data_IF_227499512098
#
_entry.id   IF_227499512098
#
_cell.length_a   1.000
_cell.length_b   1.000
_cell.length_c   1.000
_cell.angle_alpha   90.00
_cell.angle_beta   90.00
_cell.angle_gamma   90.00
#
_symmetry.space_group_name_H-M   'P 1'
#
loop_
_entity.id
_entity.type
_entity.pdbx_description
1 polymer ?
#
# COMPACT_ATOMS: atom_id res chain seq x y z
N UNK A 1 -17.75 -26.32 48.10
CA UNK A 1 -17.10 -27.54 47.53
C UNK A 1 -16.76 -27.20 46.06
N UNK A 2 -15.25 -27.07 45.69
CA UNK A 2 -15.01 -26.66 44.21
C UNK A 2 -14.78 -28.44 43.92
N UNK A 3 -15.88 -28.19 43.05
CA UNK A 3 -15.87 -29.32 41.83
C UNK A 3 -14.86 -29.40 41.06
N UNK A 4 -13.91 -30.40 41.39
CA UNK A 4 -12.27 -30.70 40.68
C UNK A 4 -12.97 -30.66 39.38
N UNK A 5 -12.63 -29.62 38.44
CA UNK A 5 -13.12 -30.00 36.87
C UNK A 5 -12.06 -31.13 36.16
N UNK A 6 -12.94 -31.89 35.68
CA UNK A 6 -12.17 -32.67 35.22
C UNK A 6 -11.26 -32.73 33.80
N UNK A 7 -10.09 -32.44 33.61
CA UNK A 7 -9.56 -31.88 32.49
C UNK A 7 -9.31 -34.05 31.57
N UNK A 8 -9.44 -33.59 30.14
CA UNK A 8 -9.67 -34.38 29.77
C UNK A 8 -8.34 -34.11 28.12
N UNK A 9 -7.71 -35.45 27.96
CA UNK A 9 -6.21 -35.22 27.26
C UNK A 9 -6.76 -34.56 26.14
N UNK A 10 -7.21 -34.89 24.92
CA UNK A 10 -8.37 -34.13 23.90
C UNK A 10 -8.28 -32.52 23.90
N UNK A 11 -9.23 -32.49 24.85
CA UNK A 11 -9.38 -30.85 25.32
C UNK A 11 -7.48 -30.41 25.30
N UNK A 12 -7.46 -30.48 26.34
CA UNK A 12 -5.70 -30.16 26.85
C UNK A 12 -5.08 -30.03 25.44
N UNK A 13 -4.68 -30.92 24.67
CA UNK A 13 -3.92 -31.26 23.39
C UNK A 13 -4.30 -29.85 22.13
N UNK A 14 -5.51 -29.87 22.51
CA UNK A 14 -6.54 -28.99 21.35
C UNK A 14 -5.98 -27.60 21.79
N UNK A 15 -6.04 -27.22 22.97
CA UNK A 15 -6.23 -26.14 23.59
C UNK A 15 -4.55 -25.48 23.83
N UNK A 16 -3.67 -26.63 24.43
CA UNK A 16 -2.12 -26.38 24.46
C UNK A 16 -1.29 -25.98 23.06
N UNK A 17 -1.78 -27.26 22.04
CA UNK A 17 -0.88 -27.66 20.84
C UNK A 17 -2.06 -26.11 19.91
N UNK A 18 -3.08 -26.69 19.62
CA UNK A 18 -3.83 -26.52 18.27
C UNK A 18 -4.55 -24.61 18.68
N UNK A 19 -4.39 -24.16 19.83
CA UNK A 19 -5.00 -23.05 19.99
C UNK A 19 -4.18 -22.37 20.66
N UNK A 20 -2.42 -23.32 20.67
CA UNK A 20 -1.34 -22.31 21.59
C UNK A 20 -1.59 -21.42 22.27
N UNK A 21 -2.66 -22.02 23.74
CA UNK A 21 -2.88 -21.33 25.13
C UNK A 21 -1.99 -21.62 25.88
N UNK A 22 -1.33 -20.85 26.69
CA UNK A 22 -0.80 -20.78 28.21
C UNK A 22 -1.37 -21.49 29.24
N UNK A 23 -0.79 -22.63 29.92
CA UNK A 23 -1.35 -22.92 31.29
C UNK A 23 -2.20 -22.28 31.93
N UNK A 24 -2.10 -20.83 31.66
CA UNK A 24 -2.81 -19.78 32.41
C UNK A 24 -4.08 -19.42 31.91
N UNK A 25 -4.06 -19.60 30.52
CA UNK A 25 -5.12 -19.08 29.30
C UNK A 25 -6.43 -20.70 29.66
N UNK A 26 -5.93 -21.61 29.55
CA UNK A 26 -6.63 -22.78 29.82
C UNK A 26 -7.15 -22.95 31.26
N UNK A 27 -6.15 -23.03 32.40
CA UNK A 27 -6.70 -22.33 33.70
C UNK A 27 -7.76 -21.66 34.01
N UNK A 28 -8.23 -20.35 33.07
CA UNK A 28 -8.99 -19.25 33.14
C UNK A 28 -10.22 -19.75 32.68
N UNK A 29 -10.01 -20.52 31.31
CA UNK A 29 -10.71 -20.85 30.13
C UNK A 29 -11.40 -21.71 31.17
N UNK A 30 -11.06 -23.09 31.52
CA UNK A 30 -11.03 -24.08 32.55
C UNK A 30 -12.11 -24.08 33.91
N UNK A 31 -11.96 -23.07 34.03
CA UNK A 31 -12.25 -22.82 35.83
C UNK A 31 -11.60 -23.44 36.60
N UNK A 32 -10.24 -23.78 36.38
CA UNK A 32 -9.43 -24.38 37.21
C UNK A 32 -7.95 -23.49 37.68
N UNK A 33 -7.42 -24.47 38.00
CA UNK A 33 -6.16 -23.61 38.75
C UNK A 33 -4.56 -24.26 37.37
N UNK A 34 -3.71 -23.42 37.38
CA UNK A 34 -2.80 -23.56 36.67
C UNK A 34 -1.92 -24.64 37.39
N UNK A 35 -1.90 -24.77 37.90
CA UNK A 35 -1.36 -25.93 38.88
C UNK A 35 -2.11 -27.69 38.39
N UNK A 36 -3.19 -27.63 37.90
CA UNK A 36 -4.33 -28.61 37.43
C UNK A 36 -3.97 -28.82 36.37
N UNK A 37 -3.66 -27.97 35.25
CA UNK A 37 -3.50 -27.65 34.19
C UNK A 37 -2.33 -28.27 34.02
N UNK A 38 -1.13 -27.82 34.37
CA UNK A 38 0.37 -28.42 34.55
C UNK A 38 0.75 -29.50 34.85
N UNK A 39 -0.08 -30.40 35.91
CA UNK A 39 -0.42 -31.63 36.31
C UNK A 39 -0.61 -32.32 34.96
N UNK A 40 -1.67 -32.18 34.27
CA UNK A 40 -2.58 -32.73 33.45
C UNK A 40 -1.82 -33.09 32.33
N UNK A 41 -0.57 -32.49 31.70
CA UNK A 41 -0.25 -31.59 30.65
C UNK A 41 0.66 -33.34 30.95
N UNK A 42 1.42 -32.74 32.17
CA UNK A 42 2.35 -33.72 32.61
C UNK A 42 2.06 -35.68 32.83
N UNK A 43 0.79 -35.77 33.05
CA UNK A 43 0.31 -36.60 32.91
C UNK A 43 -0.25 -37.59 31.74
N UNK A 44 -0.55 -36.52 30.54
CA UNK A 44 -0.83 -36.73 29.17
C UNK A 44 0.37 -37.00 28.25
N UNK A 45 2.04 -36.87 28.64
CA UNK A 45 2.96 -36.54 27.87
C UNK A 45 2.83 -35.68 26.87
N UNK A 46 2.25 -34.47 27.59
CA UNK A 46 2.14 -32.57 26.24
C UNK A 46 3.63 -31.92 27.02
N UNK A 47 4.37 -32.13 26.25
CA UNK A 47 5.72 -31.07 26.11
C UNK A 47 5.34 -29.76 26.40
N UNK A 48 6.26 -29.07 27.41
CA UNK A 48 6.03 -27.57 26.68
C UNK A 48 6.83 -27.11 26.08
N UNK A 49 6.21 -26.46 25.11
CA UNK A 49 6.47 -25.42 23.70
C UNK A 49 6.80 -24.26 23.95
N UNK A 50 7.76 -23.86 23.65
CA UNK A 50 8.70 -22.66 23.38
C UNK A 50 7.56 -21.27 23.34
N UNK A 51 7.54 -19.98 23.52
CA UNK A 51 7.15 -19.15 22.87
C UNK A 51 7.39 -19.24 21.05
N UNK A 52 8.27 -19.18 20.71
CA UNK A 52 8.25 -19.16 19.23
C UNK A 52 7.75 -20.50 18.71
N UNK A 53 8.02 -22.15 19.33
CA UNK A 53 6.80 -22.67 18.51
C UNK A 53 5.32 -22.35 18.82
N UNK A 54 4.38 -21.67 19.56
CA UNK A 54 3.57 -21.01 20.41
C UNK A 54 3.26 -20.47 18.95
N UNK A 55 4.24 -19.66 18.40
CA UNK A 55 3.64 -18.61 17.81
C UNK A 55 3.15 -18.97 16.25
N UNK A 56 3.97 -20.08 16.05
CA UNK A 56 3.56 -20.88 15.17
C UNK A 56 2.14 -21.07 15.22
N UNK A 57 1.46 -21.26 15.40
CA UNK A 57 -0.22 -21.71 15.62
C UNK A 57 -1.00 -20.50 15.56
N UNK A 58 -0.42 -19.41 16.59
CA UNK A 58 -0.99 -18.16 16.97
C UNK A 58 -0.83 -16.64 15.51
N UNK A 59 -0.05 -17.12 14.65
CA UNK A 59 -0.02 -16.39 13.71
C UNK A 59 0.85 -16.87 12.34
N UNK A 60 -0.23 -17.03 11.44
CA UNK A 60 -0.16 -17.97 10.35
C UNK A 60 0.13 -16.55 9.40
N UNK A 61 1.33 -16.48 8.76
CA UNK A 61 1.91 -16.10 7.61
C UNK A 61 1.05 -16.25 6.63
N UNK A 62 0.44 -15.02 5.98
CA UNK A 62 0.20 -15.18 4.46
C UNK A 62 0.67 -15.07 3.37
N UNK A 63 1.08 -15.76 2.49
CA UNK A 63 1.56 -15.78 1.25
C UNK A 63 1.73 -14.18 0.86
N UNK A 64 1.27 -13.15 0.87
CA UNK A 64 1.25 -12.06 0.63
C UNK A 64 2.15 -11.51 1.86
N UNK A 65 2.48 -11.52 3.29
CA UNK A 65 2.69 -11.37 3.92
C UNK A 65 4.64 -12.03 3.79
N UNK A 66 4.82 -13.20 3.48
CA UNK A 66 6.05 -13.76 2.62
C UNK A 66 6.55 -13.28 2.08
N UNK A 67 5.85 -13.01 0.98
CA UNK A 67 6.34 -11.96 -0.77
C UNK A 67 6.69 -10.27 -0.22
N UNK A 68 6.12 -9.68 0.77
CA UNK A 68 6.94 -8.34 1.49
C UNK A 68 7.85 -8.47 2.19
N UNK A 69 7.94 -9.52 2.99
CA UNK A 69 9.10 -10.04 3.87
C UNK A 69 10.21 -10.56 3.15
N UNK A 70 10.07 -11.40 2.11
CA UNK A 70 10.97 -11.71 1.47
C UNK A 70 11.82 -10.57 0.78
N UNK A 71 11.23 -9.61 0.19
CA UNK A 71 11.36 -8.28 -0.53
C UNK A 71 12.15 -7.08 0.26
N UNK A 72 11.48 -7.09 1.87
CA UNK A 72 12.01 -6.43 2.67
C UNK A 72 13.19 -6.94 2.76
N UNK A 73 13.80 -8.23 3.22
CA UNK A 73 15.07 -8.78 2.96
C UNK A 73 15.86 -8.65 2.05
N UNK A 74 15.77 -8.30 0.68
CA UNK A 74 16.67 -7.99 -0.27
C UNK A 74 17.00 -6.51 0.27
N UNK A 75 15.91 -5.55 1.04
CA UNK A 75 16.60 -4.08 1.28
C UNK A 75 16.85 -3.98 2.74
N UNK A 76 16.07 -3.41 3.57
CA UNK A 76 16.03 -2.50 4.73
C UNK A 76 16.13 -3.32 6.03
N UNK A 77 15.49 -4.69 5.72
CA UNK A 77 14.48 -5.69 6.66
C UNK A 77 16.36 -6.00 7.27
N UNK A 78 16.03 -6.12 8.35
CA UNK A 78 17.39 -7.08 9.25
C UNK A 78 16.18 -8.33 9.63
N UNK A 79 16.60 -9.90 9.21
CA UNK A 79 15.93 -10.57 10.74
C UNK A 79 16.55 -11.13 11.79
N UNK A 80 16.56 -11.41 13.01
CA UNK A 80 17.33 -11.40 14.11
C UNK A 80 17.60 -12.66 14.27
N UNK A 81 18.44 -13.10 14.87
CA UNK A 81 18.52 -14.82 15.30
C UNK A 81 17.38 -15.62 16.03
N UNK A 82 16.61 -15.11 16.10
CA UNK A 82 15.33 -15.55 17.04
C UNK A 82 14.19 -15.74 16.20
N UNK A 83 14.60 -15.13 14.60
CA UNK A 83 13.68 -15.33 13.65
C UNK A 83 12.41 -14.09 14.19
N UNK A 84 12.80 -12.93 14.69
CA UNK A 84 12.43 -12.14 14.63
C UNK A 84 12.88 -11.09 13.13
N UNK A 85 11.69 -10.48 12.74
CA UNK A 85 12.02 -8.98 11.75
C UNK A 85 12.29 -7.46 12.33
N UNK A 86 12.86 -6.91 12.05
CA UNK A 86 13.09 -5.37 12.46
C UNK A 86 13.47 -4.48 10.76
N UNK A 87 12.55 -3.52 11.14
CA UNK A 87 12.14 -2.78 9.76
C UNK A 87 12.58 -1.44 10.13
N UNK A 88 13.14 -1.01 10.16
CA UNK A 88 13.44 0.76 9.80
C UNK A 88 13.39 1.46 8.96
N UNK A 89 12.43 2.73 9.05
CA UNK A 89 12.75 3.97 7.66
C UNK A 89 12.28 5.48 8.86
N UNK A 90 13.00 6.46 7.98
CA UNK A 90 13.45 7.51 8.17
C UNK A 90 12.16 8.24 8.39
N UNK A 91 11.72 9.38 9.10
CA UNK A 91 10.20 10.36 9.10
C UNK A 91 9.76 10.28 8.05
N UNK A 92 10.50 10.69 6.58
CA UNK A 92 9.95 11.26 5.48
C UNK A 92 9.53 9.47 4.71
N UNK A 93 9.91 8.84 5.28
CA UNK A 93 9.25 7.18 4.85
C UNK A 93 7.94 6.89 5.52
N UNK A 94 7.35 7.55 6.57
CA UNK A 94 6.29 6.77 7.25
C UNK A 94 5.74 6.41 6.87
N UNK A 95 4.98 6.73 5.85
CA UNK A 95 3.75 6.44 5.00
C UNK A 95 3.88 5.05 4.47
N UNK A 96 5.24 4.76 3.90
CA UNK A 96 5.41 4.10 3.52
C UNK A 96 5.73 2.60 4.65
N UNK A 97 6.68 3.13 5.56
CA UNK A 97 6.28 1.85 7.12
C UNK A 97 4.98 1.41 7.62
N UNK A 98 3.91 2.53 7.65
CA UNK A 98 2.19 2.36 7.87
C UNK A 98 2.05 1.73 7.11
N UNK A 99 2.52 1.31 5.77
CA UNK A 99 1.94 0.02 4.53
C UNK A 99 2.61 -0.92 4.87
N UNK A 100 3.54 -1.03 5.51
CA UNK A 100 4.13 -2.05 5.71
C UNK A 100 3.66 -2.65 7.30
N UNK A 101 3.78 -2.21 7.87
CA UNK A 101 2.78 -2.64 9.28
C UNK A 101 1.51 -2.78 9.07
N UNK A 102 0.66 -2.30 8.06
CA UNK A 102 -1.04 -2.63 8.42
C UNK A 102 -1.26 -3.83 7.08
N UNK A 103 -0.11 -4.34 6.23
CA UNK A 103 -0.03 -5.21 5.50
C UNK A 103 0.74 -6.89 6.43
N UNK A 104 1.64 -6.29 7.42
CA UNK A 104 2.37 -7.16 7.74
C UNK A 104 1.58 -7.98 9.48
N UNK A 105 0.46 -6.75 9.99
CA UNK A 105 -0.63 -7.65 10.68
C UNK A 105 -1.19 -8.85 10.52
N UNK A 106 -1.39 -10.08 11.81
CA UNK A 106 -0.63 -9.35 13.31
C UNK A 106 0.88 -9.90 13.42
N UNK A 107 1.29 -9.78 12.90
CA UNK A 107 3.03 -10.23 12.50
C UNK A 107 3.68 -9.61 13.78
N UNK A 108 3.90 -8.20 13.09
CA UNK A 108 4.30 -7.30 13.99
C UNK A 108 3.75 -6.76 14.75
N UNK A 109 4.43 -6.16 16.11
CA UNK A 109 3.83 -5.15 17.08
C UNK A 109 3.80 -3.57 16.61
N UNK A 110 3.64 -2.94 18.09
CA UNK A 110 3.61 -1.57 17.54
C UNK A 110 4.49 -1.15 17.01
N UNK A 111 4.06 0.42 15.97
CA UNK A 111 5.13 1.11 15.44
C UNK A 111 5.66 2.03 16.74
N UNK A 112 7.41 2.35 16.69
CA UNK A 112 8.00 2.51 17.95
C UNK A 112 8.81 3.88 17.26
N UNK A 113 8.61 5.23 17.87
CA UNK A 113 9.71 6.18 17.39
C UNK A 113 10.86 6.37 17.63
N UNK A 114 12.03 6.22 16.99
CA UNK A 114 13.48 6.87 17.48
C UNK A 114 13.84 8.36 17.54
N UNK A 115 14.84 8.65 17.57
CA UNK A 115 15.32 9.80 17.50
C UNK A 115 15.20 9.96 15.48
N UNK A 116 15.52 9.35 15.01
CA UNK A 116 16.00 9.48 13.97
C UNK A 116 15.57 8.75 12.85
N UNK A 117 14.54 7.60 12.94
CA UNK A 117 13.68 6.75 12.28
C UNK A 117 12.60 6.43 12.95
N UNK A 118 11.37 5.94 12.38
CA UNK A 118 10.46 4.54 13.50
C UNK A 118 10.67 3.56 12.95
N UNK A 119 10.14 2.20 13.71
CA UNK A 119 10.56 1.05 13.13
C UNK A 119 9.77 0.36 13.64
N UNK A 120 9.38 -1.01 13.46
CA UNK A 120 8.66 -2.24 13.63
C UNK A 120 9.57 -3.34 13.20
N UNK A 121 9.05 -4.23 14.40
CA UNK A 121 9.25 -5.62 15.20
C UNK A 121 8.42 -6.72 15.12
N UNK A 122 8.74 -8.03 14.57
CA UNK A 122 7.78 -8.58 14.71
C UNK A 122 7.97 -9.37 15.80
N UNK A 123 7.51 -10.49 16.28
CA UNK A 123 7.65 -11.28 17.35
C UNK A 123 9.06 -12.41 16.67
N UNK A 124 9.42 -13.10 17.63
CA UNK A 124 10.18 -14.39 17.34
C UNK A 124 9.09 -15.62 16.55
N UNK A 125 9.61 -15.98 15.58
CA UNK A 125 8.66 -16.99 14.94
C UNK A 125 9.32 -17.84 14.25
N UNK A 126 9.10 -19.14 14.12
CA UNK A 126 9.80 -20.64 13.25
C UNK A 126 9.83 -20.33 11.61
N UNK A 127 8.85 -19.66 11.19
CA UNK A 127 8.90 -18.86 9.88
C UNK A 127 10.10 -17.89 9.53
N UNK A 128 10.75 -17.28 10.43
CA UNK A 128 11.82 -16.81 10.63
C UNK A 128 12.89 -17.08 10.60
N UNK A 129 12.51 -18.22 11.40
CA UNK A 129 14.21 -18.70 11.61
C UNK A 129 14.14 -19.47 10.50
N UNK A 130 13.66 -20.44 9.77
CA UNK A 130 13.61 -20.83 8.35
C UNK A 130 14.38 -19.96 7.48
N UNK A 131 13.31 -18.86 7.45
CA UNK A 131 13.76 -17.37 6.63
C UNK A 131 15.38 -17.16 6.64
N UNK A 132 15.88 -17.52 7.97
CA UNK A 132 16.89 -16.47 8.69
C UNK A 132 18.37 -17.88 7.88
N UNK A 133 17.30 -19.08 8.30
CA UNK A 133 18.65 -20.44 7.58
C UNK A 133 19.29 -20.45 5.90
N UNK A 134 18.15 -19.48 5.05
CA UNK A 134 18.18 -19.30 3.71
C UNK A 134 19.13 -17.85 3.51
N UNK A 135 19.01 -16.90 4.29
CA UNK A 135 19.43 -15.42 3.87
C UNK A 135 20.88 -15.11 4.68
N UNK A 136 21.26 -15.96 5.57
CA UNK A 136 22.22 -15.45 6.97
C UNK A 136 22.98 -16.55 7.10
N UNK A 137 23.79 -16.56 6.08
CA UNK A 137 24.94 -18.02 5.93
C UNK A 137 26.46 -17.51 6.86
N UNK A 138 26.70 -18.25 8.35
CA UNK A 138 27.13 -17.54 8.89
C UNK A 138 26.86 -16.44 9.56
N UNK A 139 25.69 -15.56 9.47
CA UNK A 139 25.39 -14.47 10.26
C UNK A 139 25.77 -13.23 9.19
N UNK A 140 25.99 -13.67 8.43
CA UNK A 140 26.00 -12.55 7.11
C UNK A 140 24.84 -12.48 6.10
N UNK A 141 23.97 -11.90 5.48
CA UNK A 141 22.62 -11.67 4.61
C UNK A 141 23.80 -11.92 3.31
N UNK A 142 23.62 -13.10 2.86
CA UNK A 142 23.96 -13.46 1.60
C UNK A 142 22.61 -13.72 0.63
N UNK A 143 23.28 -13.58 -0.45
CA UNK A 143 22.37 -14.25 -1.94
C UNK A 143 22.82 -15.47 -2.51
N UNK A 144 21.70 -16.10 -3.29
CA UNK A 144 21.94 -17.18 -4.51
C UNK A 144 20.66 -17.46 -5.18
N UNK A 145 20.72 -18.15 -5.64
CA UNK A 145 19.53 -18.09 -6.83
C UNK A 145 18.90 -18.84 -6.47
N UNK A 146 18.38 -19.90 -5.40
CA UNK A 146 17.61 -20.58 -4.52
C UNK A 146 16.19 -19.40 -3.66
N UNK A 147 17.28 -18.39 -3.72
CA UNK A 147 16.64 -17.13 -2.71
C UNK A 147 15.69 -16.10 -3.71
N UNK A 148 16.63 -15.96 -5.01
CA UNK A 148 15.85 -14.79 -5.72
C UNK A 148 14.47 -15.52 -6.48
N UNK A 149 14.49 -16.29 -6.61
CA UNK A 149 13.31 -17.52 -7.52
C UNK A 149 12.17 -17.53 -6.41
N UNK A 150 12.30 -17.18 -4.92
CA UNK A 150 11.19 -16.98 -4.57
C UNK A 150 10.65 -15.86 -4.40
N UNK A 151 11.09 -14.74 -5.09
CA UNK A 151 10.62 -13.26 -5.09
C UNK A 151 10.08 -13.26 -6.82
N UNK A 152 8.78 -12.45 -6.15
CA UNK A 152 7.78 -12.34 -7.15
C UNK A 152 7.39 -10.87 -7.00
N UNK A 153 6.27 -10.59 -8.44
CA UNK A 153 6.85 -9.11 -9.15
C UNK A 153 6.68 -8.09 -7.23
N UNK A 154 5.51 -8.27 -6.38
CA UNK A 154 5.44 -7.51 -5.21
C UNK A 154 6.29 -7.71 -4.80
N UNK A 155 7.52 -8.69 -4.30
CA UNK A 155 8.42 -8.90 -3.68
C UNK A 155 9.70 -7.96 -4.26
N UNK A 156 9.76 -8.07 -5.22
CA UNK A 156 10.17 -7.13 -6.56
C UNK A 156 10.11 -5.63 -6.62
N UNK A 157 8.98 -5.44 -5.95
CA UNK A 157 8.86 -3.72 -5.67
C UNK A 157 8.92 -3.20 -4.64
N UNK A 158 8.83 -4.54 -3.40
CA UNK A 158 9.40 -3.88 -1.95
C UNK A 158 10.44 -3.79 -1.81
N UNK A 159 11.49 -4.88 -2.70
CA UNK A 159 13.45 -4.50 -2.68
C UNK A 159 13.25 -3.33 -3.64
N UNK A 160 12.54 -3.26 -4.95
CA UNK A 160 13.28 -1.35 -5.11
C UNK A 160 12.29 0.13 -4.53
N UNK A 161 11.54 -0.44 -4.00
CA UNK A 161 11.18 0.27 -2.62
C UNK A 161 11.91 0.80 -1.30
N UNK A 162 13.00 -0.30 -0.94
CA UNK A 162 13.58 -0.38 0.00
C UNK A 162 15.12 0.44 -0.60
N UNK A 163 15.40 -0.37 -1.55
CA UNK A 163 17.09 0.17 -2.09
C UNK A 163 17.29 0.76 -3.67
N UNK A 164 15.86 0.88 -4.63
CA UNK A 164 15.25 1.03 -5.48
C UNK A 164 15.30 2.57 -6.03
N UNK A 165 16.00 3.30 -7.17
CA UNK A 165 15.36 4.29 -7.39
C UNK A 165 15.58 4.80 -9.66
N UNK A 166 14.67 5.47 -9.32
CA UNK A 166 14.78 5.83 -10.83
C UNK A 166 15.56 7.28 -10.82
N UNK A 167 16.30 7.52 -11.65
CA UNK A 167 17.27 8.92 -11.54
C UNK A 167 16.17 10.10 -11.97
N UNK A 168 16.41 11.54 -12.04
CA UNK A 168 15.50 12.41 -11.77
C UNK A 168 15.27 12.50 -13.58
N UNK A 169 16.58 12.22 -13.91
CA UNK A 169 16.49 12.31 -15.69
C UNK A 169 15.78 11.39 -16.88
N UNK A 170 15.26 10.54 -15.72
CA UNK A 170 14.35 9.11 -16.70
C UNK A 170 14.52 8.28 -17.61
N UNK A 171 16.24 8.25 -17.54
CA UNK A 171 17.11 7.71 -18.51
C UNK A 171 17.66 6.30 -17.87
N UNK A 172 17.69 6.02 -16.48
CA UNK A 172 18.30 4.69 -16.02
C UNK A 172 17.52 4.77 -14.47
N UNK A 173 17.60 3.38 -14.03
CA UNK A 173 17.58 3.03 -12.13
C UNK A 173 18.36 2.77 -11.70
N UNK A 174 18.70 2.35 -11.08
CA UNK A 174 19.51 1.88 -9.86
C UNK A 174 18.47 0.93 -8.84
N UNK A 175 19.54 0.12 -8.19
CA UNK A 175 19.16 -0.70 -7.33
C UNK A 175 20.59 -0.66 -6.08
N UNK A 176 20.17 -0.08 -5.38
CA UNK A 176 21.13 -0.13 -4.15
C UNK A 176 21.99 -1.48 -3.61
N UNK A 177 22.53 -2.24 -3.81
CA UNK A 177 23.07 -3.30 -3.47
C UNK A 177 24.49 -4.05 -2.74
N UNK A 178 25.08 -2.67 -2.50
CA UNK A 178 26.19 -2.60 -1.79
C UNK A 178 26.60 -3.70 -0.99
N UNK A 179 25.77 -4.13 -0.22
CA UNK A 179 26.01 -4.70 1.06
C UNK A 179 26.28 -6.28 0.42
N UNK A 180 26.60 -6.96 -0.76
CA UNK A 180 26.85 -7.96 -1.39
C UNK A 180 28.36 -8.10 -1.79
N UNK A 181 28.17 -9.18 -2.30
CA UNK A 181 29.77 -9.51 -2.67
C UNK A 181 29.64 -9.35 -4.24
N UNK A 182 31.19 -9.68 -5.31
CA UNK A 182 30.87 -9.76 -6.60
C UNK A 182 30.32 -10.18 -7.15
N UNK A 183 30.62 -11.96 -6.78
CA UNK A 183 29.94 -13.11 -7.27
C UNK A 183 28.56 -13.03 -7.00
N UNK A 184 28.02 -12.80 -5.71
CA UNK A 184 26.23 -12.12 -5.77
C UNK A 184 26.39 -11.18 -6.33
N UNK A 185 26.38 -9.92 -7.24
CA UNK A 185 25.96 -9.09 -8.00
C UNK A 185 25.57 -10.05 -9.39
N UNK A 186 27.00 -10.64 -9.96
CA UNK A 186 27.03 -11.45 -11.14
C UNK A 186 25.44 -12.51 -11.03
N UNK A 187 25.12 -13.25 -9.86
CA UNK A 187 23.85 -13.95 -10.04
C UNK A 187 22.73 -12.76 -9.82
N UNK A 188 22.60 -11.95 -9.59
CA UNK A 188 22.11 -10.81 -9.46
C UNK A 188 21.44 -10.52 -10.57
N UNK A 189 22.75 -9.74 -11.82
CA UNK A 189 22.33 -9.63 -13.05
C UNK A 189 21.67 -10.73 -13.96
N UNK A 190 22.35 -12.13 -13.71
CA UNK A 190 21.44 -13.46 -14.89
C UNK A 190 19.95 -13.38 -14.06
N UNK A 191 19.80 -13.78 -12.84
CA UNK A 191 18.70 -13.55 -12.15
C UNK A 191 17.36 -12.61 -13.33
N UNK A 192 18.14 -11.24 -13.00
CA UNK A 192 16.93 -10.42 -13.82
C UNK A 192 16.89 -10.61 -15.50
N UNK A 193 18.09 -10.62 -15.85
CA UNK A 193 17.85 -11.41 -17.28
C UNK A 193 17.20 -12.48 -17.66
N UNK A 194 17.32 -13.37 -16.86
CA UNK A 194 16.56 -15.01 -17.30
C UNK A 194 15.21 -14.71 -16.65
N UNK A 195 14.88 -14.32 -15.23
CA UNK A 195 13.63 -14.28 -14.87
C UNK A 195 12.33 -13.14 -15.68
N UNK A 196 13.03 -12.22 -15.69
CA UNK A 196 12.04 -10.90 -15.89
C UNK A 196 12.31 -10.44 -17.30
N UNK A 197 13.40 -10.75 -17.78
CA UNK A 197 13.75 -10.15 -19.26
C UNK A 197 14.24 -8.74 -19.38
N UNK A 198 15.51 -8.34 -18.07
CA UNK A 198 15.43 -7.05 -17.23
C UNK A 198 17.08 -7.16 -17.30
N UNK A 199 17.90 -6.56 -18.63
CA UNK A 199 19.49 -6.60 -18.52
C UNK A 199 19.55 -5.89 -17.56
N UNK A 200 20.43 -5.79 -16.18
CA UNK A 200 21.53 -5.01 -15.67
C UNK A 200 22.96 -4.84 -15.98
N UNK A 201 23.52 -4.05 -15.73
CA UNK A 201 24.40 -3.72 -15.58
C UNK A 201 25.36 -3.56 -14.29
N UNK A 202 26.47 -4.01 -13.66
CA UNK A 202 26.79 -3.85 -12.62
C UNK A 202 27.81 -2.17 -12.49
N UNK A 203 27.51 -1.71 -12.08
CA UNK A 203 27.81 0.28 -11.67
C UNK A 203 28.53 0.34 -10.29
N UNK A 204 29.32 1.50 -10.63
CA UNK A 204 29.89 1.71 -9.30
C UNK A 204 29.19 3.07 -8.74
N UNK A 205 29.35 3.43 -7.30
CA UNK A 205 29.48 4.68 -6.20
C UNK A 205 30.02 4.38 -5.31
N UNK A 206 31.04 5.19 -5.81
CA UNK A 206 32.23 5.08 -5.13
C UNK A 206 33.17 3.34 -5.03
N UNK A 207 33.66 3.17 -3.71
CA UNK A 207 33.63 1.61 -3.47
C UNK A 207 32.40 0.79 -3.65
N UNK A 208 31.20 1.16 -3.67
CA UNK A 208 30.11 0.12 -3.24
C UNK A 208 30.07 0.01 -5.02
N UNK A 209 28.99 -1.31 -5.16
CA UNK A 209 28.75 -2.21 -6.26
C UNK A 209 26.89 -1.66 -6.06
N UNK A 210 26.26 -1.59 -7.20
CA UNK A 210 24.86 -1.41 -7.40
C UNK A 210 24.44 -1.97 -8.84
N UNK A 211 23.40 -2.52 -9.33
CA UNK A 211 22.77 -2.86 -10.55
C UNK A 211 22.62 -1.41 -11.23
N UNK A 212 22.41 -1.46 -12.44
CA UNK A 212 21.96 -0.48 -13.17
C UNK A 212 21.04 -0.81 -14.13
N UNK A 213 20.31 -0.14 -14.59
CA UNK A 213 19.08 -0.64 -15.55
C UNK A 213 18.80 0.79 -16.48
N UNK A 214 19.79 0.23 -17.80
CA UNK A 214 19.22 1.28 -18.85
C UNK A 214 17.77 1.77 -19.30
N UNK A 215 17.05 3.01 -20.11
CA UNK A 215 15.93 3.51 -20.39
C UNK A 215 15.15 1.93 -20.42
N UNK A 216 15.45 1.40 -21.01
CA UNK A 216 14.39 0.20 -21.93
C UNK A 216 14.09 -1.00 -20.63
N UNK A 217 14.89 -1.61 -20.01
CA UNK A 217 14.86 -2.04 -18.48
C UNK A 217 14.06 -1.40 -17.66
N UNK A 218 14.81 0.17 -17.52
CA UNK A 218 13.77 0.70 -16.56
C UNK A 218 12.56 0.48 -16.65
N UNK A 219 12.10 0.82 -17.70
CA UNK A 219 10.67 1.15 -17.83
C UNK A 219 9.74 -0.29 -17.93
N UNK A 220 10.27 -1.14 -18.28
CA UNK A 220 9.98 -2.39 -17.74
C UNK A 220 9.65 -3.45 -16.80
N UNK A 221 11.03 -2.89 -15.82
CA UNK A 221 11.35 -3.23 -14.23
C UNK A 221 9.71 -2.16 -13.68
N UNK A 222 10.21 -0.52 -14.41
CA UNK A 222 8.72 0.18 -13.24
C UNK A 222 7.02 -0.37 -13.96
N UNK A 223 7.20 -0.85 -15.20
CA UNK A 223 5.68 -1.39 -15.39
C UNK A 223 5.31 -2.88 -14.33
N UNK A 224 6.69 -3.50 -14.39
CA UNK A 224 6.16 -4.59 -13.59
C UNK A 224 5.74 -4.27 -12.42
N UNK A 225 6.49 -3.23 -11.55
CA UNK A 225 6.44 -3.67 -9.80
C UNK A 225 5.16 -2.40 -9.57
N UNK A 226 4.95 -1.14 -10.49
CA UNK A 226 3.95 -0.07 -10.56
C UNK A 226 2.62 -0.46 -9.57
N UNK A 227 2.10 -1.67 -10.13
CA UNK A 227 0.94 -2.43 -9.74
C UNK A 227 1.04 -2.52 -7.92
N UNK A 228 2.13 -2.71 -7.30
CA UNK A 228 2.56 -3.01 -6.02
C UNK A 228 3.24 -1.68 -5.22
N UNK A 229 3.42 -1.03 -6.05
CA UNK A 229 4.33 0.18 -5.52
C UNK A 229 3.05 1.07 -4.88
N UNK A 230 3.05 1.31 -3.53
CA UNK A 230 2.14 2.62 -2.38
C UNK A 230 2.31 3.42 -2.60
N UNK A 231 1.36 4.67 -2.45
CA UNK A 231 1.30 6.24 -3.37
C UNK A 231 2.92 6.81 -2.36
N UNK A 232 3.13 6.48 -1.38
CA UNK A 232 4.00 6.79 -0.64
C UNK A 232 5.70 6.20 -0.64
N UNK A 233 5.38 5.56 -2.18
CA UNK A 233 7.04 5.19 -2.27
C UNK A 233 7.10 5.22 -3.90
N UNK A 234 5.79 6.14 -4.68
CA UNK A 234 6.11 6.41 -6.26
C UNK A 234 7.12 7.29 -6.44
N UNK A 235 6.81 8.08 -5.69
CA UNK A 235 8.38 9.07 -6.38
C UNK A 235 9.69 8.65 -6.56
N UNK A 236 9.76 6.84 -6.16
CA UNK A 236 11.15 6.18 -6.06
C UNK A 236 10.75 5.77 -8.13
N UNK A 237 9.67 6.05 -8.57
CA UNK A 237 9.28 5.19 -9.77
C UNK A 237 9.20 6.52 -10.90
N UNK A 238 9.22 7.35 -10.37
CA UNK A 238 9.34 8.71 -11.27
C UNK A 238 10.44 9.34 -12.00
N UNK A 239 10.53 9.68 -13.08
CA UNK A 239 9.86 10.31 -14.39
C UNK A 239 9.01 8.60 -15.10
N UNK A 240 9.54 7.53 -15.14
CA UNK A 240 9.61 6.66 -15.49
C UNK A 240 8.42 6.46 -15.96
N UNK A 241 7.04 6.60 -15.51
CA UNK A 241 5.59 6.21 -15.90
C UNK A 241 4.77 7.66 -15.63
N UNK A 242 5.31 9.19 -16.29
CA UNK A 242 4.40 9.92 -16.17
C UNK A 242 3.91 10.29 -15.03
N UNK A 243 2.64 11.06 -14.73
CA UNK A 243 1.83 11.75 -13.63
C UNK A 243 0.82 10.49 -13.77
N UNK A 244 -0.61 10.49 -13.05
CA UNK A 244 -1.29 10.04 -13.07
C UNK A 244 -2.77 10.97 -12.64
N UNK A 245 -3.84 11.17 -12.90
CA UNK A 245 -4.21 12.49 -12.47
C UNK A 245 -5.89 11.73 -12.35
N UNK A 246 -6.69 11.94 -10.85
CA UNK A 246 -8.21 11.48 -11.15
C UNK A 246 -9.23 12.54 -11.45
N UNK A 247 -10.23 12.43 -12.15
CA UNK A 247 -11.32 13.23 -13.01
C UNK A 247 -12.12 13.45 -12.47
N UNK A 248 -12.87 14.12 -11.25
CA UNK A 248 -13.63 14.51 -9.66
C UNK A 248 -14.54 15.64 -10.88
N UNK A 249 -15.71 15.07 -10.32
CA UNK A 249 -16.47 16.37 -10.92
C UNK A 249 -17.75 15.76 -10.87
N UNK A 250 -19.28 16.37 -11.26
CA UNK A 250 -20.61 15.66 -10.69
C UNK A 250 -21.22 14.64 -12.03
N UNK A 251 -21.68 13.44 -11.77
CA UNK A 251 -22.00 12.74 -11.85
C UNK A 251 -23.54 12.34 -12.43
N UNK A 252 -24.31 12.46 -11.05
CA UNK A 252 -25.40 12.13 -11.17
C UNK A 252 -26.38 13.34 -11.40
N UNK A 253 -26.00 14.55 -12.11
CA UNK A 253 -26.90 15.64 -12.19
C UNK A 253 -26.02 16.23 -13.51
N UNK A 254 -25.13 15.27 -14.35
CA UNK A 254 -25.10 15.52 -15.54
C UNK A 254 -25.06 14.80 -16.80
N UNK A 255 -25.04 15.74 -17.63
CA UNK A 255 -25.57 14.77 -19.07
C UNK A 255 -24.01 13.56 -19.76
N UNK A 256 -25.01 12.39 -19.63
CA UNK A 256 -23.95 11.26 -20.15
C UNK A 256 -22.70 11.18 -18.57
N UNK A 257 -23.68 10.95 -17.33
CA UNK A 257 -22.21 11.28 -15.96
C UNK A 257 -20.97 12.18 -16.58
N UNK A 258 -21.10 13.14 -17.11
CA UNK A 258 -19.74 14.12 -17.62
C UNK A 258 -18.53 12.93 -17.77
N UNK A 259 -18.84 12.38 -18.91
CA UNK A 259 -18.07 11.52 -19.80
C UNK A 259 -17.53 12.34 -20.89
N UNK A 260 -17.82 13.13 -21.60
CA UNK A 260 -17.62 14.25 -22.66
C UNK A 260 -16.62 15.14 -22.24
N UNK A 261 -16.30 15.61 -21.17
CA UNK A 261 -15.08 16.24 -20.65
C UNK A 261 -13.97 15.59 -20.31
N UNK A 262 -14.31 14.30 -19.95
CA UNK A 262 -13.67 13.28 -18.93
C UNK A 262 -12.50 12.87 -20.29
N UNK A 263 -13.54 12.26 -21.48
CA UNK A 263 -12.98 11.47 -22.60
C UNK A 263 -11.34 13.01 -23.45
N UNK A 264 -12.34 13.75 -23.36
CA UNK A 264 -11.72 14.73 -24.01
C UNK A 264 -9.87 15.88 -23.15
N UNK A 265 -10.45 15.33 -21.98
CA UNK A 265 -8.90 15.78 -21.82
C UNK A 265 -8.03 14.91 -21.04
N UNK A 266 -8.43 13.59 -21.20
CA UNK A 266 -7.75 12.53 -20.68
C UNK A 266 -6.83 12.41 -22.12
N UNK A 267 -7.39 12.31 -23.28
CA UNK A 267 -6.88 12.38 -24.65
C UNK A 267 -5.52 13.33 -24.62
N UNK A 268 -6.28 15.09 -24.17
CA UNK A 268 -5.32 16.12 -23.99
C UNK A 268 -4.36 15.65 -23.09
N UNK A 269 -4.13 15.20 -21.94
CA UNK A 269 -3.31 15.11 -20.70
C UNK A 269 -2.59 14.05 -21.34
N UNK A 270 -2.76 12.72 -21.88
CA UNK A 270 -2.38 11.53 -22.40
C UNK A 270 -0.72 12.21 -23.39
N UNK A 271 -0.91 12.98 -24.04
CA UNK A 271 -0.18 13.97 -25.09
C UNK A 271 1.47 14.80 -24.29
N UNK A 272 1.15 14.74 -22.85
CA UNK A 272 1.86 15.38 -21.84
C UNK A 272 2.29 14.07 -20.81
N UNK A 273 2.30 12.92 -21.23
CA UNK A 273 2.17 11.55 -20.40
C UNK A 273 1.81 11.76 -19.35
N UNK A 274 0.27 12.22 -19.28
CA UNK A 274 -0.55 12.25 -17.79
C UNK A 274 -1.51 11.28 -18.30
N UNK A 275 -1.65 10.15 -17.48
CA UNK A 275 -2.39 9.27 -17.30
C UNK A 275 -3.93 9.51 -16.91
N UNK A 276 -4.93 9.63 -16.78
CA UNK A 276 -6.40 9.76 -16.10
C UNK A 276 -7.08 8.37 -15.50
N UNK A 277 -7.33 8.98 -14.29
CA UNK A 277 -8.06 7.77 -14.06
C UNK A 277 -9.49 8.30 -13.98
N UNK A 278 -10.73 7.94 -14.88
CA UNK A 278 -11.98 8.13 -14.83
C UNK A 278 -13.17 7.30 -13.94
N UNK A 279 -13.47 7.98 -12.80
CA UNK A 279 -14.63 7.16 -12.12
C UNK A 279 -15.62 6.32 -13.08
N UNK A 280 -15.99 7.22 -14.34
CA UNK A 280 -17.05 6.21 -15.11
C UNK A 280 -16.33 5.32 -15.67
N UNK A 281 -15.24 5.38 -16.08
CA UNK A 281 -15.02 4.44 -16.66
C UNK A 281 -14.54 3.13 -15.48
N UNK A 282 -14.23 3.24 -14.34
CA UNK A 282 -14.22 2.71 -13.09
C UNK A 282 -15.27 1.89 -12.74
N UNK A 283 -16.55 2.31 -12.95
CA UNK A 283 -17.65 1.94 -12.85
C UNK A 283 -18.15 0.70 -13.17
N UNK A 284 -18.64 -0.34 -12.84
CA UNK A 284 -19.04 -1.56 -13.17
C UNK A 284 -20.98 -1.41 -13.64
N UNK A 285 -21.11 -1.95 -14.98
CA UNK A 285 -22.33 -2.21 -15.48
C UNK A 285 -22.75 -3.19 -14.42
N UNK A 286 -24.34 -2.52 -13.90
CA UNK A 286 -25.31 -4.21 -13.58
C UNK A 286 -25.74 -4.32 -14.58
N UNK A 287 -26.34 -5.75 -14.24
CA UNK A 287 -27.03 -6.74 -15.31
C UNK A 287 -27.98 -5.92 -15.89
N UNK A 288 -27.59 -5.77 -17.48
CA UNK A 288 -28.49 -5.56 -18.46
C UNK A 288 -27.57 -3.90 -19.04
N UNK A 289 -25.91 -3.66 -18.95
CA UNK A 289 -25.57 -2.34 -19.06
C UNK A 289 -26.02 -1.34 -18.62
N UNK A 290 -26.69 -1.45 -17.39
CA UNK A 290 -27.13 -0.17 -16.92
C UNK A 290 -26.06 0.31 -15.81
N UNK A 291 -25.91 1.88 -16.12
CA UNK A 291 -25.04 2.70 -15.04
C UNK A 291 -25.20 2.14 -13.75
N UNK A 292 -24.72 1.49 -12.31
CA UNK A 292 -25.11 1.64 -11.35
C UNK A 292 -25.82 3.05 -10.74
N UNK A 293 -25.12 4.17 -10.89
CA UNK A 293 -25.65 5.27 -10.42
C UNK A 293 -27.48 5.74 -10.75
N UNK A 294 -27.46 4.94 -12.49
CA UNK A 294 -29.22 5.18 -12.73
C UNK A 294 -29.77 4.19 -12.13
N UNK A 295 -29.61 3.17 -11.60
CA UNK A 295 -30.33 2.12 -10.85
C UNK A 295 -30.69 2.32 -9.21
N UNK A 296 -29.37 2.96 -8.75
CA UNK A 296 -29.61 3.43 -7.43
C UNK A 296 -30.32 5.22 -7.30
N UNK A 297 -30.87 5.87 -8.43
CA UNK A 297 -31.57 6.96 -8.61
C UNK A 297 -33.02 6.20 -8.47
N UNK A 298 -33.25 5.38 -9.19
CA UNK A 298 -34.72 4.64 -9.48
C UNK A 298 -34.92 4.15 -7.75
N UNK A 299 -34.02 3.43 -7.24
CA UNK A 299 -34.28 2.79 -6.03
C UNK A 299 -34.76 3.80 -4.77
N UNK A 300 -33.85 5.01 -5.16
CA UNK A 300 -34.03 6.24 -4.25
C UNK A 300 -36.02 6.65 -4.22
N UNK A 301 -36.16 6.41 -5.41
CA UNK A 301 -37.90 6.93 -5.78
C UNK A 301 -38.80 6.03 -4.95
N UNK A 302 -38.40 5.03 -4.14
CA UNK A 302 -39.09 4.05 -3.23
C UNK A 302 -38.33 3.59 -1.91
N UNK A 303 -38.25 4.44 -0.95
CA UNK A 303 -36.96 3.87 -0.13
C UNK A 303 -37.94 2.97 1.11
N UNK A 304 -37.71 1.55 0.27
CA UNK A 304 -38.03 0.49 1.37
C UNK A 304 -36.44 0.26 2.04
N UNK A 305 -36.68 -0.38 3.38
CA UNK A 305 -35.71 -0.86 4.38
C UNK A 305 -34.62 -1.70 3.24
N UNK A 306 -35.17 -2.68 2.40
CA UNK A 306 -34.42 -3.59 1.13
C UNK A 306 -33.72 -2.45 0.73
N UNK A 307 -33.89 -1.81 0.14
CA UNK A 307 -33.82 -0.78 -1.45
C UNK A 307 -32.85 -0.03 -0.58
N UNK A 308 -32.96 0.41 0.43
CA UNK A 308 -32.04 1.75 1.26
C UNK A 308 -30.57 0.27 2.16
N UNK A 309 -30.70 -0.67 2.15
CA UNK A 309 -30.26 -1.64 2.48
C UNK A 309 -28.94 -1.65 1.22
N UNK A 310 -29.78 -2.02 0.21
CA UNK A 310 -29.15 -2.25 -1.19
C UNK A 310 -28.28 -1.05 -1.46
N UNK A 311 -28.94 0.14 -1.76
CA UNK A 311 -28.33 1.78 -2.13
C UNK A 311 -26.69 1.65 -0.99
N UNK A 312 -26.90 1.58 0.41
CA UNK A 312 -25.74 1.53 1.08
C UNK A 312 -24.97 0.95 0.65
N UNK A 313 -25.23 -0.35 0.54
CA UNK A 313 -24.16 -1.54 0.37
C UNK A 313 -23.57 -1.19 -1.01
N UNK A 314 -24.20 -1.30 -1.91
CA UNK A 314 -23.86 -0.88 -3.29
C UNK A 314 -22.57 0.48 -3.15
N UNK A 315 -23.52 1.98 -2.69
CA UNK A 315 -22.67 3.14 -2.51
C UNK A 315 -21.28 3.15 -1.59
N UNK A 316 -21.09 1.97 -0.56
CA UNK A 316 -19.87 1.87 0.14
C UNK A 316 -19.02 1.05 -0.58
N UNK A 317 -19.19 -0.11 -1.38
CA UNK A 317 -18.17 -1.22 -1.66
C UNK A 317 -17.95 -0.43 -3.27
N UNK A 318 -19.01 0.36 -4.46
CA UNK A 318 -18.52 0.33 -5.84
C UNK A 318 -18.54 1.71 -6.14
N UNK A 319 -18.78 2.39 -4.88
CA UNK A 319 -18.47 3.75 -5.47
C UNK A 319 -17.42 4.49 -4.53
N UNK A 320 -17.48 4.44 -2.70
CA UNK A 320 -16.91 5.53 -2.23
C UNK A 320 -15.24 4.34 -1.47
N UNK A 321 -15.28 3.04 -1.65
CA UNK A 321 -14.22 2.36 -2.00
C UNK A 321 -13.33 2.35 -3.10
N UNK A 322 -13.94 2.39 -4.40
CA UNK A 322 -13.50 2.51 -5.87
C UNK A 322 -12.52 3.64 -5.64
N UNK A 323 -13.51 5.04 -5.95
CA UNK A 323 -13.23 6.26 -5.80
C UNK A 323 -12.20 6.75 -4.91
N UNK A 324 -12.12 6.51 -4.03
CA UNK A 324 -10.82 6.42 -2.75
C UNK A 324 -10.10 6.02 -2.90
N UNK A 325 -9.98 5.06 -3.39
CA UNK A 325 -8.88 3.65 -3.92
C UNK A 325 -7.75 4.48 -5.35
N UNK A 326 -8.84 5.26 -6.10
CA UNK A 326 -8.67 5.61 -7.15
C UNK A 326 -7.73 7.19 -7.00
N UNK A 327 -8.21 8.38 -6.12
CA UNK A 327 -7.66 9.24 -5.74
C UNK A 327 -6.18 8.75 -4.92
N UNK A 328 -6.17 7.62 -3.77
CA UNK A 328 -5.15 7.23 -3.47
C UNK A 328 -4.42 7.10 -4.43
N UNK A 329 -4.38 6.35 -5.78
CA UNK A 329 -3.56 5.73 -6.85
C UNK A 329 -3.08 6.48 -7.73
N UNK A 330 -3.74 8.32 -7.87
CA UNK A 330 -3.49 9.38 -8.37
C UNK A 330 -2.27 10.40 -7.43
N UNK A 331 -1.82 10.86 -8.71
CA UNK A 331 -0.37 12.08 -7.96
C UNK A 331 -0.70 13.64 -8.14
N UNK A 332 -2.41 13.89 -8.33
CA UNK A 332 -3.10 14.34 -8.54
C UNK A 332 -4.43 14.43 -8.93
N UNK A 333 -5.56 15.41 -8.59
CA UNK A 333 -6.47 15.22 -9.00
C UNK A 333 -7.22 16.16 -9.71
N UNK A 334 -7.96 16.15 -11.07
CA UNK A 334 -9.15 17.68 -11.58
C UNK A 334 -10.43 17.52 -10.76
N UNK A 335 -10.59 18.43 -10.24
CA UNK A 335 -12.25 18.87 -10.03
C UNK A 335 -12.82 19.76 -11.10
N UNK A 336 -14.05 19.23 -11.26
CA UNK A 336 -14.43 20.00 -12.35
C UNK A 336 -15.62 20.35 -11.14
N UNK A 337 -15.91 21.62 -10.69
CA UNK A 337 -16.49 22.05 -10.05
C UNK A 337 -17.58 23.67 -10.94
N UNK A 338 -19.02 22.31 -11.77
CA UNK A 338 -19.98 23.32 -12.11
C UNK A 338 -20.90 23.16 -11.67
N UNK A 339 -22.46 23.69 -11.75
CA UNK A 339 -23.10 23.80 -11.54
C UNK A 339 -24.01 22.08 -11.36
N UNK A 340 -23.47 20.83 -11.73
CA UNK A 340 -23.95 19.62 -11.35
C UNK A 340 -22.72 19.68 -10.04
N UNK A 341 -21.82 19.26 -10.29
CA UNK A 341 -21.14 19.40 -8.77
C UNK A 341 -21.65 19.84 -7.55
N UNK A 342 -22.47 21.46 -7.82
CA UNK A 342 -23.25 21.79 -6.50
C UNK A 342 -24.42 21.05 -5.78
N UNK A 343 -24.59 20.14 -6.65
CA UNK A 343 -26.08 19.49 -6.43
C UNK A 343 -25.88 18.18 -5.94
N UNK A 344 -24.37 17.64 -5.84
CA UNK A 344 -24.01 16.55 -5.23
C UNK A 344 -22.86 16.20 -4.77
N UNK A 345 -22.98 15.40 -3.55
CA UNK A 345 -21.86 15.39 -2.55
C UNK A 345 -21.09 14.79 -2.93
N UNK A 346 -20.77 13.83 -4.16
CA UNK A 346 -19.36 12.99 -4.56
C UNK A 346 -18.31 14.07 -4.65
N UNK A 347 -18.26 15.19 -5.37
CA UNK A 347 -17.37 15.87 -5.42
C UNK A 347 -16.34 16.46 -4.52
N UNK A 348 -17.18 17.07 -4.07
CA UNK A 348 -16.43 17.90 -2.60
C UNK A 348 -15.64 16.60 -1.57
N UNK A 349 -16.53 15.20 -1.38
CA UNK A 349 -16.17 14.49 -0.72
C UNK A 349 -14.53 13.78 -1.29
N UNK A 350 -14.53 13.79 -2.49
CA UNK A 350 -13.30 13.47 -3.21
C UNK A 350 -12.20 14.11 -3.36
N UNK A 351 -12.60 15.78 -3.56
CA UNK A 351 -11.34 17.07 -3.26
C UNK A 351 -10.77 17.09 -1.54
N UNK A 352 -12.11 16.62 -0.59
CA UNK A 352 -11.34 16.50 0.52
C UNK A 352 -10.44 15.42 0.64
N UNK A 353 -10.91 13.94 1.07
CA UNK A 353 -10.15 13.14 0.66
C UNK A 353 -8.40 13.15 -0.12
N UNK A 354 -8.65 13.25 -1.64
CA UNK A 354 -7.34 14.44 -2.11
C UNK A 354 -6.20 15.25 -1.25
N UNK A 355 -7.45 16.33 -0.48
CA UNK A 355 -6.32 17.18 0.06
C UNK A 355 -5.81 16.20 1.83
N UNK A 356 -6.48 15.32 2.00
CA UNK A 356 -6.55 14.31 3.58
C UNK A 356 -5.00 13.51 2.97
N UNK A 357 -5.16 13.18 1.72
CA UNK A 357 -3.89 11.96 1.04
C UNK A 357 -2.49 12.93 0.84
N UNK A 358 -3.10 14.63 0.77
CA UNK A 358 -1.66 15.27 0.31
C UNK A 358 -1.33 15.22 -0.98
N UNK A 359 -2.55 14.76 -1.86
CA UNK A 359 -2.67 14.92 -3.50
C UNK A 359 -3.07 16.80 -3.31
N UNK A 360 -2.17 17.05 -4.63
CA UNK A 360 -2.59 18.68 -5.35
C UNK A 360 -4.38 18.05 -5.74
N UNK A 361 -4.79 19.35 -5.26
CA UNK A 361 -6.68 19.66 -6.28
C UNK A 361 -6.56 20.80 -6.77
N UNK A 362 -6.18 20.67 -8.48
CA UNK A 362 -6.54 21.12 -9.49
C UNK A 362 -8.34 21.51 -9.58
N UNK A 363 -8.77 22.78 -9.23
CA UNK A 363 -9.99 22.93 -9.26
C UNK A 363 -10.57 24.33 -10.78
N UNK A 364 -11.34 23.07 -11.48
CA UNK A 364 -12.04 23.67 -12.62
C UNK A 364 -13.02 24.36 -12.53
N UNK A 365 -12.93 25.45 -12.26
CA UNK A 365 -14.45 26.40 -11.84
C UNK A 365 -14.87 27.34 -13.26
N UNK A 366 -16.29 26.77 -13.30
CA UNK A 366 -17.20 27.59 -14.35
C UNK A 366 -17.60 28.99 -13.55
N UNK A 367 -17.95 28.86 -12.13
CA UNK A 367 -17.81 30.34 -11.40
C UNK A 367 -16.99 31.11 -10.75
N UNK A 368 -16.74 32.55 -10.51
CA UNK A 368 -15.96 33.33 -9.96
C UNK A 368 -15.40 32.71 -8.89
N UNK A 369 -14.12 33.13 -8.17
CA UNK A 369 -13.88 32.40 -6.53
C UNK A 369 -14.67 32.93 -5.87
N UNK A 370 -15.52 34.16 -5.88
CA UNK A 370 -16.08 34.29 -4.42
C UNK A 370 -17.72 33.58 -4.42
N UNK A 371 -17.82 33.09 -5.58
CA UNK A 371 -19.31 31.59 -5.81
C UNK A 371 -18.59 30.65 -5.29
N UNK A 372 -17.39 30.02 -4.83
CA UNK A 372 -17.02 28.79 -5.19
C UNK A 372 -17.06 29.17 -2.92
N UNK A 373 -17.39 27.67 -2.52
CA UNK A 373 -17.18 27.44 -1.05
C UNK A 373 -15.26 27.57 -0.27
N UNK A 374 -15.65 28.74 0.58
CA UNK A 374 -14.42 28.25 1.48
C UNK A 374 -14.03 26.91 2.12
N UNK A 375 -14.26 26.07 2.07
CA UNK A 375 -13.78 24.58 2.07
C UNK A 375 -13.19 24.21 1.36
N UNK A 376 -13.76 24.36 -0.36
CA UNK A 376 -13.26 23.80 -0.96
C UNK A 376 -12.07 24.70 -1.41
N UNK A 377 -11.82 26.03 -1.66
CA UNK A 377 -10.83 26.98 -1.74
C UNK A 377 -9.80 26.41 -0.72
N UNK A 378 -9.80 26.20 0.60
CA UNK A 378 -9.01 25.19 1.40
C UNK A 378 -7.89 24.01 0.87
N UNK A 379 -9.27 23.35 0.50
CA UNK A 379 -8.48 21.99 -0.41
C UNK A 379 -7.44 22.28 -1.41
N UNK A 380 -7.81 23.56 -2.57
CA UNK A 380 -7.35 23.47 -3.72
C UNK A 380 -5.93 23.70 -3.33
N UNK A 381 -4.58 23.27 -4.44
CA UNK A 381 -3.43 23.77 -4.58
C UNK A 381 -3.40 24.92 -6.08
N UNK A 382 -4.47 24.11 -6.80
CA UNK A 382 -4.09 26.17 -7.94
C UNK A 382 -5.89 25.46 -8.62
N UNK A 383 -6.41 26.99 -8.65
CA UNK A 383 -7.99 27.18 -9.55
C UNK A 383 -7.58 27.65 -10.70
N UNK A 384 -8.57 27.08 -11.56
CA UNK A 384 -8.20 27.39 -13.42
C UNK A 384 -9.80 27.60 -13.45
N UNK A 385 -10.03 28.15 -14.61
CA UNK A 385 -11.17 29.16 -15.56
C UNK A 385 -11.72 28.55 -16.62
N UNK A 386 -10.21 27.75 -16.97
CA UNK A 386 -10.50 26.98 -18.37
C UNK A 386 -9.36 25.61 -18.35
N UNK A 387 -9.69 25.10 -18.75
CA UNK A 387 -9.21 23.47 -19.48
C UNK A 387 -7.86 23.60 -20.25
N UNK A 388 -7.99 24.64 -21.15
CA UNK A 388 -6.74 25.39 -21.68
C UNK A 388 -5.07 25.58 -20.25
N UNK A 389 -5.68 26.44 -19.20
CA UNK A 389 -5.02 27.13 -19.07
C UNK A 389 -4.25 26.08 -17.97
N UNK A 390 -5.26 25.31 -17.49
CA UNK A 390 -4.72 23.83 -16.80
C UNK A 390 -3.76 23.07 -17.65
N UNK A 391 -4.17 22.65 -18.76
CA UNK A 391 -2.84 22.22 -20.22
C UNK A 391 -1.63 23.36 -19.98
N UNK A 392 -1.95 23.82 -20.05
CA UNK A 392 -1.01 25.29 -20.33
C UNK A 392 0.21 24.89 -19.01
N UNK A 393 -0.42 24.67 -17.87
CA UNK A 393 0.60 24.68 -16.62
C UNK A 393 0.88 23.24 -16.34
N UNK A 394 0.18 21.94 -16.89
CA UNK A 394 0.50 20.95 -16.56
C UNK A 394 2.05 20.12 -17.87
N UNK A 395 1.95 21.46 -18.37
CA UNK A 395 3.09 20.67 -19.72
C UNK A 395 4.49 20.82 -18.65
N UNK A 396 4.82 21.30 -17.91
CA UNK A 396 5.59 21.50 -16.85
C UNK A 396 5.94 20.54 -15.63
N UNK A 397 6.33 19.57 -15.79
CA UNK A 397 5.91 18.25 -14.72
C UNK A 397 6.78 18.86 -13.91
N UNK A 398 7.48 19.89 -13.80
CA UNK A 398 7.88 20.73 -12.27
C UNK A 398 7.04 21.44 -11.47
N UNK A 399 5.84 21.76 -12.28
CA UNK A 399 4.89 22.60 -11.24
C UNK A 399 4.25 21.80 -10.51
N UNK A 400 3.87 20.31 -11.58
CA UNK A 400 2.67 18.98 -10.51
C UNK A 400 3.85 18.63 -9.55
N UNK A 401 4.77 18.70 -9.72
CA UNK A 401 5.72 17.96 -8.54
C UNK A 401 6.28 19.08 -7.55
N UNK A 402 6.20 20.27 -7.83
CA UNK A 402 6.04 21.48 -6.92
C UNK A 402 4.77 20.97 -5.96
N UNK A 403 3.66 21.21 -6.68
CA UNK A 403 2.36 20.96 -5.82
C UNK A 403 2.05 20.15 -4.82
N UNK A 404 2.75 18.79 -5.04
CA UNK A 404 2.79 17.58 -4.70
C UNK A 404 3.49 17.78 -3.63
N UNK A 405 4.58 18.09 -3.34
CA UNK A 405 4.91 18.11 -2.25
C UNK A 405 4.68 19.26 -1.39
N UNK A 406 4.31 20.57 -1.52
CA UNK A 406 3.13 21.52 -1.01
C UNK A 406 1.83 20.70 -0.47
N UNK A 407 1.33 20.06 -1.10
CA UNK A 407 0.06 19.54 -1.04
C UNK A 407 0.22 18.77 0.14
N UNK A 408 1.37 17.59 0.39
CA UNK A 408 2.04 16.65 1.32
C UNK A 408 2.15 17.29 2.63
N UNK A 409 3.10 18.68 2.60
CA UNK A 409 3.25 19.28 3.74
C UNK A 409 2.03 20.16 4.08
N UNK A 410 1.41 20.87 3.51
CA UNK A 410 0.13 21.79 4.04
C UNK A 410 -0.82 20.46 5.09
N UNK A 411 -0.78 19.27 4.21
CA UNK A 411 -1.69 18.15 4.96
C UNK A 411 -0.90 17.78 6.24
N UNK A 412 0.34 17.57 6.36
CA UNK A 412 1.31 17.13 7.26
C UNK A 412 0.51 18.53 8.63
N UNK A 413 1.05 19.25 8.30
CA UNK A 413 1.05 20.68 8.97
C UNK A 413 -0.66 20.77 9.49
N UNK A 414 -1.55 20.82 8.94
CA UNK A 414 -2.97 20.93 9.32
C UNK A 414 -3.61 19.79 9.82
N UNK A 415 -3.47 18.21 9.34
CA UNK A 415 -3.86 17.43 10.01
C UNK A 415 -3.43 16.33 10.31
N UNK A 416 -1.67 16.21 10.30
CA UNK A 416 -1.03 15.58 10.72
C UNK A 416 -0.98 14.50 12.17
N UNK A 417 -1.43 15.21 12.93
CA UNK A 417 -1.67 15.24 14.31
C UNK A 417 -2.84 14.30 14.86
N UNK A 418 -4.26 14.56 14.10
CA UNK A 418 -5.97 14.38 13.97
C UNK A 418 -6.16 12.98 13.92
N UNK A 419 -4.91 12.29 12.97
CA UNK A 419 -4.72 10.99 12.21
C UNK A 419 -3.85 10.44 12.56
#
# INVERSE_FOLDING_TARGET
MSSKTKLFENELRFLYLDRGMTDREISEKLSCTKQAVYKARKKFSINAISVIERNQVLIKVSKRQEDILRGSLMGDAYLGPSGEFDIQHGHKQFGYLLWLFKNLQPYFGEIRNTRTCRRIRSCAHPFGLQIRAEYYAGGKKTINRDILDKLNELSLAVWFMDDGQVFPSGKQARLSTHCFSEEEHEIMVKYFSERWGLDAKIGKAGEYKQLLFNKENMNKLVGLIRPHVPVAMRYKIRPATGFSMYLSGGMEFKKKLGSGWRDWITKRLAEQNISCLDPVKLEPEAPGNVPLQTLLSDLKKTPTEGNMKIIRDTARNSFFRKDVHAIQLSDAIIVLYDRSAQLGAGTLSEAWEAFREGRPVYLMSDFPLESIPVWLVGETSEIFYSFEDLLEYTKDPNNILRDIKEAQKVRDTVIGDLY
#
